data_IF_782081539813
#
_entry.id   IF_782081539813
#
_cell.length_a   1.000
_cell.length_b   1.000
_cell.length_c   1.000
_cell.angle_alpha   90.00
_cell.angle_beta   90.00
_cell.angle_gamma   90.00
#
_symmetry.space_group_name_H-M   'P 1'
#
loop_
_entity.id
_entity.type
_entity.pdbx_description
1 polymer ?
#
# COMPACT_ATOMS: atom_id res chain seq x y z
N UNK A 1 -34.12 13.88 27.35
CA UNK A 1 -33.04 14.64 26.61
C UNK A 1 -31.82 13.54 26.77
N UNK A 2 -31.29 13.02 25.67
CA UNK A 2 -29.94 12.21 25.54
C UNK A 2 -28.81 12.96 25.70
N UNK A 3 -27.93 12.64 26.15
CA UNK A 3 -26.58 13.12 26.60
C UNK A 3 -25.83 12.81 25.35
N UNK A 4 -25.28 14.13 24.61
CA UNK A 4 -24.57 13.91 23.65
C UNK A 4 -23.09 14.04 24.21
N UNK A 5 -22.46 12.69 24.18
CA UNK A 5 -21.09 12.63 24.12
C UNK A 5 -20.11 13.65 23.37
N UNK A 6 -19.53 14.71 23.42
CA UNK A 6 -18.51 15.11 22.21
C UNK A 6 -17.62 14.51 22.44
N UNK A 7 -16.85 13.72 20.89
CA UNK A 7 -15.78 13.38 21.33
C UNK A 7 -14.45 14.20 20.70
N UNK A 8 -13.28 14.47 20.81
CA UNK A 8 -12.52 15.15 20.69
C UNK A 8 -12.24 15.05 19.08
N UNK A 9 -11.88 16.43 18.38
CA UNK A 9 -11.80 16.91 16.86
C UNK A 9 -11.02 15.85 16.28
N UNK A 10 -11.42 15.56 15.47
CA UNK A 10 -10.11 14.88 14.50
C UNK A 10 -9.10 15.55 14.06
N UNK A 11 -7.61 15.38 14.25
CA UNK A 11 -6.60 15.58 13.93
C UNK A 11 -6.33 16.61 12.53
N UNK A 12 -5.98 17.87 12.29
CA UNK A 12 -6.00 18.27 11.21
C UNK A 12 -4.71 17.77 10.41
N UNK A 13 -4.87 17.76 9.30
CA UNK A 13 -3.78 16.95 8.23
C UNK A 13 -2.99 18.18 7.76
N UNK A 14 -3.40 18.97 7.69
CA UNK A 14 -2.74 20.36 7.03
C UNK A 14 -1.54 21.06 8.14
N UNK A 15 -1.73 20.32 9.74
CA UNK A 15 -1.21 20.84 10.56
C UNK A 15 0.84 19.94 11.05
N UNK A 16 1.35 19.89 10.48
CA UNK A 16 2.63 19.04 11.49
C UNK A 16 2.67 18.92 12.73
N UNK A 17 3.07 18.42 13.65
CA UNK A 17 2.92 17.87 14.81
C UNK A 17 3.85 18.78 16.07
N UNK A 18 4.83 19.53 14.83
CA UNK A 18 5.74 20.70 15.51
C UNK A 18 4.82 21.63 15.34
N UNK A 19 3.56 21.50 15.15
CA UNK A 19 2.76 22.98 14.62
C UNK A 19 2.47 23.79 13.94
N UNK A 20 3.44 23.54 12.97
CA UNK A 20 3.72 24.57 11.64
C UNK A 20 2.76 23.77 10.72
N UNK A 21 2.21 24.35 10.02
CA UNK A 21 1.20 24.41 8.85
C UNK A 21 1.73 23.86 7.39
N UNK A 22 1.14 23.65 6.78
CA UNK A 22 0.56 22.83 5.42
C UNK A 22 0.56 23.52 4.38
N UNK A 23 0.59 24.97 3.39
CA UNK A 23 0.08 25.76 2.44
C UNK A 23 0.79 24.98 1.23
N UNK A 24 1.84 24.39 0.70
CA UNK A 24 2.09 23.98 -0.45
C UNK A 24 2.13 22.46 -1.00
N UNK A 25 2.58 22.20 -1.93
CA UNK A 25 2.77 21.04 -2.45
C UNK A 25 3.87 19.95 -2.02
N UNK A 26 5.22 20.42 -1.87
CA UNK A 26 5.85 19.92 -1.23
C UNK A 26 5.86 20.08 -0.03
N UNK A 27 5.23 21.13 1.09
CA UNK A 27 5.01 20.93 2.70
C UNK A 27 4.11 19.75 2.91
N UNK A 28 3.22 19.38 2.07
CA UNK A 28 2.20 18.42 2.11
C UNK A 28 2.91 16.75 1.28
N UNK A 29 4.16 17.10 0.71
CA UNK A 29 4.87 15.46 0.27
C UNK A 29 5.60 15.33 1.87
N UNK A 30 5.99 16.43 2.55
CA UNK A 30 6.99 16.13 4.10
C UNK A 30 5.68 15.77 4.91
N UNK A 31 4.61 16.46 5.22
CA UNK A 31 3.82 16.14 6.22
C UNK A 31 2.91 14.63 5.61
N UNK A 32 2.40 13.67 4.30
CA UNK A 32 2.04 12.93 4.14
C UNK A 32 3.16 11.88 5.30
N UNK A 33 4.65 11.65 4.46
CA UNK A 33 5.70 10.99 5.12
C UNK A 33 5.26 11.08 7.17
N UNK A 34 4.90 12.57 7.21
CA UNK A 34 4.86 12.15 8.77
C UNK A 34 3.77 11.29 8.93
N UNK A 35 2.80 11.81 8.77
CA UNK A 35 1.05 10.84 8.87
C UNK A 35 1.49 9.33 8.42
N UNK A 36 2.23 8.97 7.54
CA UNK A 36 2.13 7.73 6.97
C UNK A 36 3.44 6.84 8.42
N UNK A 37 4.62 7.65 8.77
CA UNK A 37 5.42 7.14 9.84
C UNK A 37 4.34 7.27 10.94
N UNK A 38 3.53 8.29 11.38
CA UNK A 38 2.87 7.81 13.02
C UNK A 38 1.44 6.27 12.62
N UNK A 39 1.31 6.02 11.43
CA UNK A 39 -0.16 4.90 11.31
C UNK A 39 0.84 4.11 11.58
N UNK A 40 1.98 3.72 10.91
CA UNK A 40 2.57 2.47 10.87
C UNK A 40 3.41 2.24 12.28
N UNK A 41 3.77 3.58 13.09
CA UNK A 41 3.98 3.05 14.71
C UNK A 41 2.77 2.85 15.89
N UNK A 42 1.71 3.45 15.28
CA UNK A 42 0.28 3.01 16.32
C UNK A 42 -0.42 2.36 15.67
N UNK A 43 -0.55 1.79 14.84
CA UNK A 43 -1.62 1.08 14.05
C UNK A 43 -1.42 0.03 13.54
N UNK A 44 -0.23 0.11 12.30
CA UNK A 44 0.25 -0.93 11.34
C UNK A 44 1.05 -1.81 11.49
N UNK A 45 2.08 -1.23 12.58
CA UNK A 45 3.14 -2.06 12.53
C UNK A 45 4.27 -1.19 12.00
N UNK A 46 5.73 -1.59 11.86
CA UNK A 46 6.89 -1.03 10.97
C UNK A 46 6.87 -1.74 9.58
N UNK A 47 6.84 -0.81 8.31
CA UNK A 47 6.73 -1.63 7.28
C UNK A 47 8.28 -2.10 6.93
N UNK A 48 8.60 -3.67 6.16
CA UNK A 48 9.65 -4.03 6.58
C UNK A 48 10.10 -3.36 4.91
N UNK A 49 11.81 -3.18 5.15
CA UNK A 49 12.48 -2.73 3.81
C UNK A 49 11.88 -3.53 2.60
N UNK A 50 12.44 -3.41 1.43
CA UNK A 50 12.20 -3.70 0.09
C UNK A 50 13.05 -5.49 0.55
N UNK A 51 12.48 -5.89 -0.58
CA UNK A 51 12.64 -7.78 -0.47
C UNK A 51 13.74 -7.75 -0.89
N UNK A 52 14.93 -8.70 -0.42
CA UNK A 52 16.07 -8.46 -1.07
C UNK A 52 16.01 -8.78 -2.71
N UNK A 53 15.37 -10.11 -2.83
CA UNK A 53 14.75 -10.80 -3.94
C UNK A 53 13.81 -10.80 -4.35
N UNK A 54 12.85 -10.07 -5.61
CA UNK A 54 11.65 -10.67 -6.24
C UNK A 54 11.70 -11.63 -7.33
N UNK A 55 11.02 -12.85 -7.04
CA UNK A 55 11.15 -13.69 -8.73
C UNK A 55 9.76 -13.79 -8.78
N UNK A 56 9.69 -13.40 -10.17
CA UNK A 56 8.37 -13.24 -11.06
C UNK A 56 8.58 -14.49 -11.99
N UNK A 57 7.38 -15.29 -11.97
CA UNK A 57 7.13 -16.80 -13.10
C UNK A 57 6.03 -15.70 -13.82
N UNK A 58 5.77 -15.20 -15.20
CA UNK A 58 4.44 -14.69 -15.92
C UNK A 58 3.97 -16.00 -16.52
N UNK A 59 2.50 -16.18 -16.48
CA UNK A 59 1.84 -16.73 -17.02
C UNK A 59 1.86 -16.85 -18.70
N UNK A 60 0.86 -17.82 -19.08
CA UNK A 60 0.56 -17.38 -20.65
C UNK A 60 -1.16 -16.72 -20.17
N UNK A 61 -0.95 -15.73 -21.61
CA UNK A 61 -2.39 -15.28 -21.68
C UNK A 61 -3.33 -16.43 -22.27
N UNK A 62 -4.60 -16.06 -21.43
CA UNK A 62 -5.49 -17.02 -22.02
C UNK A 62 -7.17 -15.92 -22.42
N UNK A 63 -7.45 -16.30 -23.19
CA UNK A 63 -8.96 -15.65 -24.00
C UNK A 63 -9.78 -16.01 -23.06
N UNK A 64 -10.70 -15.38 -22.74
CA UNK A 64 -11.83 -15.47 -22.04
C UNK A 64 -13.31 -14.83 -22.94
N UNK A 65 -14.32 -16.07 -22.67
CA UNK A 65 -15.38 -15.87 -23.81
C UNK A 65 -16.11 -14.48 -23.90
N UNK A 66 -15.78 -13.73 -22.97
CA UNK A 66 -16.44 -12.03 -22.63
C UNK A 66 -15.47 -10.69 -23.76
N UNK A 67 -14.35 -11.70 -24.65
CA UNK A 67 -13.14 -10.83 -25.24
C UNK A 67 -12.49 -10.23 -24.49
N UNK A 68 -12.36 -10.43 -23.21
CA UNK A 68 -10.79 -10.01 -22.48
C UNK A 68 -9.84 -11.05 -22.44
N UNK A 69 -8.79 -10.72 -22.15
CA UNK A 69 -7.83 -12.23 -21.83
C UNK A 69 -7.20 -11.93 -20.02
N UNK A 70 -7.14 -12.91 -19.57
CA UNK A 70 -6.37 -13.09 -18.75
C UNK A 70 -5.21 -14.31 -18.61
N UNK A 71 -3.56 -13.54 -17.80
CA UNK A 71 -2.59 -13.83 -17.20
C UNK A 71 -2.72 -14.39 -15.76
N UNK A 72 -2.04 -15.13 -15.15
CA UNK A 72 -1.98 -15.21 -13.37
C UNK A 72 -0.24 -15.37 -13.76
N UNK A 73 0.21 -14.41 -12.66
CA UNK A 73 2.01 -14.03 -12.51
C UNK A 73 2.32 -14.69 -11.42
N UNK A 74 2.74 -15.62 -11.09
CA UNK A 74 3.80 -15.94 -9.42
C UNK A 74 4.57 -14.74 -8.96
N UNK A 75 4.85 -14.54 -8.54
CA UNK A 75 5.57 -13.66 -7.41
C UNK A 75 6.05 -14.72 -6.44
N UNK A 76 7.29 -14.31 -5.67
CA UNK A 76 7.98 -14.73 -4.71
C UNK A 76 8.91 -13.53 -4.49
N UNK A 77 9.01 -13.24 -2.81
CA UNK A 77 9.26 -11.98 -2.19
C UNK A 77 10.85 -12.99 -1.10
N UNK A 78 11.57 -12.82 -1.17
CA UNK A 78 12.57 -13.24 -0.24
C UNK A 78 13.14 -12.07 0.64
N UNK A 79 12.32 -11.68 2.01
CA UNK A 79 12.50 -10.69 2.92
C UNK A 79 13.99 -10.96 3.57
N UNK A 80 15.07 -9.69 3.43
CA UNK A 80 15.69 -9.07 4.07
C UNK A 80 16.67 -9.90 5.51
N UNK A 81 15.13 -10.23 6.13
CA UNK A 81 14.91 -11.19 7.47
C UNK A 81 14.07 -12.28 7.16
N UNK A 82 14.63 -13.22 6.76
CA UNK A 82 13.32 -13.98 6.21
C UNK A 82 14.25 -15.57 7.00
N UNK A 83 15.43 -16.20 7.15
CA UNK A 83 16.04 -17.11 7.20
C UNK A 83 16.07 -18.15 6.34
N UNK A 84 15.75 -17.90 4.94
CA UNK A 84 15.18 -18.56 3.54
C UNK A 84 14.02 -18.77 3.42
N UNK A 85 13.13 -18.18 3.96
CA UNK A 85 11.71 -18.09 3.56
C UNK A 85 11.23 -17.28 2.50
N UNK A 86 10.33 -17.73 1.92
CA UNK A 86 9.75 -16.57 1.04
C UNK A 86 8.09 -16.58 1.13
N UNK A 87 7.72 -15.00 0.65
CA UNK A 87 6.42 -14.84 0.59
C UNK A 87 5.59 -15.31 -0.60
N UNK A 88 5.29 -16.03 -0.96
CA UNK A 88 4.30 -15.81 -2.88
C UNK A 88 3.67 -14.86 -2.51
N UNK A 89 3.09 -14.53 -3.77
CA UNK A 89 1.82 -13.62 -4.50
C UNK A 89 1.54 -14.11 -5.69
N UNK A 90 0.15 -14.78 -5.87
CA UNK A 90 -0.20 -14.31 -7.17
C UNK A 90 -1.13 -13.38 -8.02
N UNK A 91 -0.59 -12.67 -8.99
CA UNK A 91 -1.38 -11.70 -9.22
C UNK A 91 -2.22 -12.16 -10.59
N UNK A 92 -3.34 -11.92 -10.43
CA UNK A 92 -4.31 -12.03 -12.07
C UNK A 92 -4.57 -10.84 -12.56
N UNK A 93 -3.64 -11.06 -13.29
CA UNK A 93 -4.55 -9.66 -14.72
C UNK A 93 -5.49 -10.07 -15.76
N UNK A 94 -6.71 -8.95 -15.54
CA UNK A 94 -7.62 -9.83 -16.39
C UNK A 94 -7.95 -8.03 -17.34
N UNK A 95 -7.69 -7.58 -18.49
CA UNK A 95 -7.34 -6.80 -19.72
C UNK A 95 -8.51 -7.31 -20.77
N UNK A 96 -9.30 -5.99 -21.37
CA UNK A 96 -9.54 -6.17 -22.46
C UNK A 96 -8.36 -7.05 -23.60
N UNK A 97 -8.78 -7.77 -24.49
CA UNK A 97 -8.26 -7.84 -25.81
C UNK A 97 -8.46 -7.09 -26.60
N UNK A 98 -6.95 -6.58 -27.09
CA UNK A 98 -6.86 -5.41 -27.83
C UNK A 98 -7.57 -5.31 -28.93
N UNK A 99 -8.11 -4.76 -29.74
CA UNK A 99 -8.59 -3.75 -30.88
C UNK A 99 -7.62 -3.92 -31.56
#
# INVERSE_FOLDING_TARGET
MGEVTIHAPLPDPFRFDDGRSVHTVAGWDARREEIATRLLAVQYGTMPPAPEETRVETGSWEALPDGRRRRVDRLQFAPVRGAGRTVPLELTLTCPSGV
#
